data_IF_268565848975
#
_entry.id   IF_268565848975
#
_cell.length_a   1.000
_cell.length_b   1.000
_cell.length_c   1.000
_cell.angle_alpha   90.00
_cell.angle_beta   90.00
_cell.angle_gamma   90.00
#
_symmetry.space_group_name_H-M   'P 1'
#
loop_
_entity.id
_entity.type
_entity.pdbx_description
1 polymer ?
#
# COMPACT_ATOMS: atom_id res chain seq x y z
N UNK A 1 -12.88 47.69 -33.48
CA UNK A 1 -14.27 47.68 -33.49
C UNK A 1 -14.84 46.14 -33.11
N UNK A 2 -15.83 45.99 -32.60
CA UNK A 2 -16.91 45.02 -32.12
C UNK A 2 -15.87 43.84 -31.67
N UNK A 3 -16.16 43.89 -29.99
CA UNK A 3 -16.98 43.50 -29.31
C UNK A 3 -17.60 42.21 -29.66
N UNK A 4 -17.54 41.02 -29.22
CA UNK A 4 -18.00 39.81 -29.20
C UNK A 4 -18.17 39.25 -27.64
N UNK A 5 -18.76 39.74 -26.94
CA UNK A 5 -19.63 38.39 -26.22
C UNK A 5 -19.75 37.31 -26.80
N UNK A 6 -19.57 36.35 -25.70
CA UNK A 6 -20.81 34.93 -25.23
C UNK A 6 -19.35 34.30 -24.29
N UNK A 7 -20.07 34.45 -22.87
CA UNK A 7 -20.39 33.57 -21.88
C UNK A 7 -20.35 32.29 -22.34
N UNK A 8 -19.97 32.03 -20.67
CA UNK A 8 -20.35 30.38 -20.14
C UNK A 8 -20.53 29.32 -20.93
N UNK A 9 -18.95 28.48 -20.79
CA UNK A 9 -19.02 27.10 -20.58
C UNK A 9 -19.10 26.61 -19.05
N UNK A 10 -20.21 25.92 -18.62
CA UNK A 10 -20.94 25.44 -17.45
C UNK A 10 -19.46 24.65 -16.82
N UNK A 11 -19.63 25.13 -15.67
CA UNK A 11 -18.86 23.93 -14.31
C UNK A 11 -19.21 22.80 -14.29
N UNK A 12 -18.96 22.16 -15.15
CA UNK A 12 -19.51 20.64 -14.72
C UNK A 12 -18.91 19.96 -13.22
N UNK A 13 -18.71 20.70 -12.15
CA UNK A 13 -18.26 20.27 -10.82
C UNK A 13 -20.28 19.49 -10.64
N UNK A 14 -20.00 18.04 -10.74
CA UNK A 14 -21.02 17.13 -10.33
C UNK A 14 -20.14 15.95 -10.69
N UNK A 15 -19.51 16.08 -9.16
CA UNK A 15 -18.83 14.48 -9.28
C UNK A 15 -19.34 14.37 -7.12
N UNK A 16 -20.50 13.82 -7.00
CA UNK A 16 -20.86 13.98 -5.70
C UNK A 16 -20.11 12.99 -5.11
N UNK A 17 -19.46 12.95 -3.80
CA UNK A 17 -18.90 11.94 -3.04
C UNK A 17 -19.46 10.97 -2.66
N UNK A 18 -19.70 9.38 -2.88
CA UNK A 18 -20.55 8.68 -2.19
C UNK A 18 -20.33 8.62 -0.91
N UNK A 19 -21.01 9.04 -0.25
CA UNK A 19 -21.79 8.67 1.31
C UNK A 19 -21.30 7.62 1.94
N UNK A 20 -20.23 6.91 2.22
CA UNK A 20 -20.18 6.16 3.44
C UNK A 20 -21.19 6.07 4.35
N UNK A 21 -22.39 5.32 4.25
CA UNK A 21 -23.45 5.10 5.34
C UNK A 21 -22.81 4.01 5.98
N UNK A 22 -23.57 3.77 7.49
CA UNK A 22 -23.31 2.00 7.85
C UNK A 22 -21.79 1.46 7.98
N UNK A 23 -21.57 1.19 9.64
CA UNK A 23 -22.54 0.90 10.56
C UNK A 23 -21.02 0.76 11.41
N UNK A 24 -21.01 1.28 12.59
CA UNK A 24 -20.25 0.81 13.88
C UNK A 24 -21.39 -0.02 14.70
N UNK A 25 -21.22 -1.13 14.74
CA UNK A 25 -21.28 -2.00 15.79
C UNK A 25 -20.57 -3.47 15.45
N UNK A 26 -19.43 -3.91 16.17
CA UNK A 26 -19.10 -4.95 16.62
C UNK A 26 -19.51 -6.68 16.19
N UNK A 27 -18.45 -6.89 15.27
CA UNK A 27 -18.19 -8.03 15.55
C UNK A 27 -17.97 -9.10 14.17
N UNK A 28 -16.31 -9.90 13.85
CA UNK A 28 -16.16 -10.75 13.21
C UNK A 28 -16.41 -10.86 12.33
N UNK A 29 -16.19 -10.37 10.63
CA UNK A 29 -15.84 -11.31 9.86
C UNK A 29 -15.92 -10.29 8.78
N UNK A 30 -14.36 -10.59 8.25
CA UNK A 30 -13.80 -9.88 6.76
C UNK A 30 -14.71 -9.61 5.95
N UNK A 31 -15.33 -8.90 6.16
CA UNK A 31 -15.79 -8.14 4.41
C UNK A 31 -14.99 -7.24 3.97
N UNK A 32 -14.15 -7.42 2.64
CA UNK A 32 -13.18 -7.05 1.81
C UNK A 32 -14.15 -5.91 1.24
N UNK A 33 -14.05 -4.79 1.34
CA UNK A 33 -13.89 -3.61 0.67
C UNK A 33 -13.58 -3.40 -0.37
N UNK A 34 -14.28 -3.65 -1.33
CA UNK A 34 -13.38 -3.60 -2.58
C UNK A 34 -13.54 -1.83 -3.05
N UNK A 35 -12.33 -1.53 -2.01
CA UNK A 35 -11.44 -0.40 -2.78
C UNK A 35 -10.56 -0.23 -3.82
N UNK A 36 -10.70 0.66 -4.77
CA UNK A 36 -9.88 0.65 -6.26
C UNK A 36 -8.69 0.04 -6.59
N UNK A 37 -7.99 -0.66 -7.40
CA UNK A 37 -6.99 -1.05 -7.56
C UNK A 37 -5.36 -0.62 -6.85
N UNK A 38 -5.77 -0.48 -5.73
CA UNK A 38 -4.34 -0.58 -4.56
C UNK A 38 -3.98 -2.21 -3.94
N UNK A 39 -4.24 -2.88 -5.06
CA UNK A 39 -4.30 -4.10 -4.57
C UNK A 39 -3.16 -5.18 -5.15
N UNK A 40 -1.98 -4.24 -5.60
CA UNK A 40 -1.12 -4.94 -6.04
C UNK A 40 -0.15 -5.77 -4.97
N UNK A 41 -0.34 -5.19 -3.48
CA UNK A 41 0.23 -5.77 -2.48
C UNK A 41 -0.59 -6.80 -1.38
N UNK A 42 -0.60 -8.21 -1.99
CA UNK A 42 -1.44 -9.32 -1.22
C UNK A 42 -0.64 -9.54 0.68
N UNK A 43 -1.66 -9.09 1.13
CA UNK A 43 -0.81 -9.33 2.66
C UNK A 43 -0.37 -10.92 3.05
N UNK A 44 0.69 -11.33 3.27
CA UNK A 44 1.13 -12.40 3.98
C UNK A 44 2.19 -12.71 4.95
N UNK A 45 1.89 -13.81 5.39
CA UNK A 45 2.48 -14.48 6.36
C UNK A 45 4.09 -14.12 6.31
N UNK A 46 4.83 -13.60 7.62
CA UNK A 46 6.25 -13.68 7.31
C UNK A 46 7.15 -14.97 7.09
N UNK A 47 6.15 -16.16 7.24
CA UNK A 47 7.00 -17.52 6.93
C UNK A 47 6.65 -17.94 5.71
N UNK A 48 6.00 -17.07 4.83
CA UNK A 48 6.15 -16.47 3.34
C UNK A 48 7.19 -16.00 2.87
N UNK A 49 8.17 -15.30 3.47
CA UNK A 49 9.14 -14.57 2.87
C UNK A 49 10.26 -15.74 2.54
N UNK A 50 11.04 -15.44 1.78
CA UNK A 50 12.30 -16.30 1.11
C UNK A 50 13.14 -15.81 2.48
N UNK A 51 13.91 -17.15 2.49
CA UNK A 51 15.45 -16.84 3.46
C UNK A 51 15.98 -15.62 3.44
N UNK A 52 16.67 -15.48 2.42
CA UNK A 52 17.11 -13.84 1.61
C UNK A 52 16.62 -12.88 1.96
N UNK A 53 15.40 -12.74 1.55
CA UNK A 53 14.76 -11.70 2.00
C UNK A 53 14.79 -11.39 4.24
N UNK A 54 14.49 -12.44 4.46
CA UNK A 54 14.31 -12.51 6.43
C UNK A 54 15.68 -12.24 6.52
N UNK A 55 16.95 -12.63 5.95
CA UNK A 55 18.03 -12.20 6.12
C UNK A 55 18.47 -11.19 5.65
N UNK A 56 18.40 -10.29 4.72
CA UNK A 56 18.38 -9.26 4.54
C UNK A 56 17.84 -8.24 5.51
N UNK A 57 16.32 -8.44 6.00
CA UNK A 57 15.58 -7.61 7.18
C UNK A 57 16.74 -8.12 8.63
N UNK A 58 17.38 -8.95 8.79
CA UNK A 58 17.59 -9.33 10.17
C UNK A 58 18.87 -8.55 10.10
N UNK A 59 19.88 -8.17 8.95
CA UNK A 59 20.77 -7.35 9.07
C UNK A 59 20.77 -5.75 8.85
N UNK A 60 20.13 -5.74 7.80
CA UNK A 60 19.51 -4.29 7.35
C UNK A 60 18.91 -3.33 8.88
N UNK A 61 18.22 -4.49 9.24
CA UNK A 61 16.85 -3.71 10.61
C UNK A 61 17.37 -4.36 11.73
N UNK A 62 18.27 -4.70 12.11
CA UNK A 62 18.45 -5.41 13.09
C UNK A 62 17.98 -4.97 14.78
N UNK A 63 17.10 -5.86 15.21
CA UNK A 63 16.48 -5.38 16.38
C UNK A 63 14.87 -4.46 16.33
N UNK A 64 14.82 -4.51 14.94
CA UNK A 64 13.59 -4.41 14.54
C UNK A 64 12.28 -5.25 14.45
N UNK A 65 11.16 -4.96 14.82
CA UNK A 65 9.68 -6.11 14.67
C UNK A 65 9.24 -6.18 13.20
N UNK A 66 8.89 -7.22 12.89
CA UNK A 66 8.16 -7.30 11.41
C UNK A 66 6.62 -7.09 12.06
N UNK A 67 6.38 -6.16 11.55
CA UNK A 67 4.90 -6.04 11.80
C UNK A 67 3.59 -6.59 10.92
N UNK A 68 3.86 -5.60 9.86
CA UNK A 68 3.24 -6.80 8.43
C UNK A 68 4.26 -6.91 6.95
N UNK A 69 3.91 -7.95 6.36
CA UNK A 69 4.43 -8.54 5.34
C UNK A 69 3.18 -8.47 4.14
N UNK A 70 3.56 -8.10 2.84
CA UNK A 70 2.91 -8.00 2.11
C UNK A 70 3.88 -8.53 0.76
N UNK A 71 3.12 -9.42 -0.44
CA UNK A 71 3.66 -9.49 -1.68
C UNK A 71 3.02 -9.27 -2.93
N UNK A 72 3.41 -8.31 -3.54
CA UNK A 72 3.34 -8.05 -4.97
C UNK A 72 3.61 -8.50 -6.07
N UNK A 73 3.38 -9.11 -7.56
CA UNK A 73 3.77 -9.99 -8.38
C UNK A 73 3.62 -8.12 -9.48
N UNK A 74 4.96 -7.66 -9.92
CA UNK A 74 5.14 -6.70 -10.52
C UNK A 74 6.26 -7.31 -11.42
N UNK A 75 6.55 -6.44 -13.03
CA UNK A 75 6.89 -6.70 -14.35
C UNK A 75 8.57 -7.25 -14.16
N UNK A 76 9.42 -7.21 -13.43
CA UNK A 76 10.39 -7.42 -12.54
C UNK A 76 10.68 -8.81 -11.91
N UNK A 77 9.53 -9.15 -10.86
CA UNK A 77 9.06 -10.16 -10.45
C UNK A 77 8.49 -9.70 -9.24
N UNK A 78 8.80 -10.98 -7.83
CA UNK A 78 8.11 -10.69 -7.24
C UNK A 78 8.22 -9.68 -6.16
N UNK A 79 8.00 -8.85 -5.36
CA UNK A 79 8.00 -7.95 -4.57
C UNK A 79 7.82 -7.78 -3.27
N UNK A 80 8.32 -7.97 -2.15
CA UNK A 80 7.85 -7.74 -0.59
C UNK A 80 8.02 -6.82 -0.34
N UNK A 81 6.80 -6.09 0.14
CA UNK A 81 7.03 -5.11 1.38
C UNK A 81 6.49 -6.05 2.50
N UNK A 82 7.45 -5.07 3.45
CA UNK A 82 7.60 -5.67 5.01
C UNK A 82 7.54 -4.20 5.97
N UNK A 83 6.82 -4.20 6.69
CA UNK A 83 6.55 -3.10 7.80
C UNK A 83 7.36 -3.42 8.94
N UNK A 84 8.32 -2.54 9.48
CA UNK A 84 9.07 -3.17 10.54
C UNK A 84 8.72 -1.88 11.49
N UNK A 85 8.42 -2.38 12.75
CA UNK A 85 8.82 -1.47 14.13
C UNK A 85 9.85 -1.44 14.48
N UNK A 86 10.70 -0.83 14.47
CA UNK A 86 12.52 -0.21 14.74
C UNK A 86 12.27 0.30 16.44
N UNK A 87 13.32 -0.20 17.13
CA UNK A 87 13.27 0.31 18.95
C UNK A 87 12.67 1.40 19.51
N UNK A 88 13.04 2.80 18.45
CA UNK A 88 11.78 3.93 18.96
C UNK A 88 10.96 4.00 18.50
N UNK A 89 9.98 2.70 18.03
CA UNK A 89 8.55 2.76 17.61
C UNK A 89 8.25 3.55 16.55
N UNK A 90 9.18 3.41 15.66
CA UNK A 90 8.95 3.93 14.28
C UNK A 90 8.93 2.64 13.25
N UNK A 91 8.04 3.07 12.61
CA UNK A 91 7.33 2.18 11.44
C UNK A 91 8.58 2.01 10.05
N UNK A 92 9.44 1.25 9.73
CA UNK A 92 9.81 1.58 8.33
C UNK A 92 9.15 0.53 7.55
N UNK A 93 8.65 1.23 6.01
CA UNK A 93 8.34 -0.24 5.17
C UNK A 93 9.61 0.05 4.35
N UNK A 94 10.09 -1.36 3.96
CA UNK A 94 10.77 -1.54 3.12
C UNK A 94 10.30 -2.50 1.88
N UNK A 95 10.94 -2.10 0.90
CA UNK A 95 10.56 -2.93 -0.07
C UNK A 95 11.59 -3.91 -1.07
N UNK A 96 11.60 -5.43 -0.67
CA UNK A 96 12.54 -6.31 -1.49
C UNK A 96 12.24 -7.22 -2.16
N UNK A 97 13.10 -7.69 -3.38
CA UNK A 97 12.67 -8.79 -3.99
C UNK A 97 12.86 -10.48 -3.84
N UNK A 98 12.77 -10.92 -4.33
CA UNK A 98 13.16 -12.70 -3.82
C UNK A 98 13.94 -12.99 -3.31
N UNK A 99 14.91 -11.94 -3.56
CA UNK A 99 16.47 -12.10 -3.53
C UNK A 99 17.27 -10.87 -2.24
N UNK A 100 16.31 -10.72 -1.74
CA UNK A 100 16.21 -9.90 -0.55
C UNK A 100 17.14 -8.33 -0.81
N UNK A 101 17.29 -7.95 -1.96
CA UNK A 101 17.58 -6.48 -2.74
C UNK A 101 16.55 -5.62 -2.20
N UNK A 102 17.01 -4.67 -1.78
CA UNK A 102 15.70 -3.09 -1.63
C UNK A 102 15.43 -2.35 -2.92
N UNK A 103 14.65 -2.30 -3.02
CA UNK A 103 13.67 -2.03 -4.33
C UNK A 103 13.68 -0.30 -4.08
N UNK A 104 13.93 0.59 -4.58
CA UNK A 104 13.54 1.98 -4.37
C UNK A 104 12.47 1.80 -5.55
N UNK A 105 11.29 2.48 -4.92
CA UNK A 105 10.09 3.08 -5.99
C UNK A 105 11.02 4.46 -6.37
N UNK A 106 11.60 5.21 -7.35
CA UNK A 106 11.93 6.20 -7.89
C UNK A 106 10.71 7.22 -8.03
#
# INVERSE_FOLDING_TARGET
MKKVLVAVALVMGLGSSVAFAQEVENSTAVETQAQAPQDEFTKIDAKKLPDAVMNALAKSYEGASIKEVYSADKETGKIYKVILTTKDSQEVTVLLDEKGEEIKEA
#
